data_IF_985567202522
#
_entry.id   IF_985567202522
#
_cell.length_a   1.000
_cell.length_b   1.000
_cell.length_c   1.000
_cell.angle_alpha   90.00
_cell.angle_beta   90.00
_cell.angle_gamma   90.00
#
_symmetry.space_group_name_H-M   'P 1'
#
loop_
_entity.id
_entity.type
_entity.pdbx_description
1 polymer ?
#
# COMPACT_ATOMS: atom_id res chain seq x y z
N UNK A 1 -5.67 -2.37 -18.04
CA UNK A 1 -6.90 -1.36 -17.21
C UNK A 1 -5.95 -1.51 -16.08
N UNK A 2 -6.49 -0.34 -15.14
CA UNK A 2 -6.04 0.52 -14.24
C UNK A 2 -6.12 -0.70 -12.83
N UNK A 3 -5.12 -1.00 -11.83
CA UNK A 3 -5.27 -1.29 -10.84
C UNK A 3 -5.78 -0.36 -9.67
N UNK A 4 -6.68 -0.74 -8.66
CA UNK A 4 -7.63 0.31 -7.91
C UNK A 4 -6.75 0.05 -6.41
N UNK A 5 -6.12 1.11 -6.58
CA UNK A 5 -4.83 1.57 -5.41
C UNK A 5 -5.57 2.43 -4.05
N UNK A 6 -5.22 1.94 -2.73
CA UNK A 6 -5.86 2.34 -1.72
C UNK A 6 -4.63 2.32 -0.37
N UNK A 7 -5.26 3.31 0.40
CA UNK A 7 -3.88 3.19 1.72
C UNK A 7 -5.27 3.19 2.90
N UNK A 8 -4.93 2.44 4.13
CA UNK A 8 -5.89 2.38 5.17
C UNK A 8 -5.54 3.68 6.00
N UNK A 9 -6.33 4.65 6.93
CA UNK A 9 -5.89 6.03 7.89
C UNK A 9 -4.53 5.91 8.29
N UNK A 10 -4.26 4.54 9.13
CA UNK A 10 -3.04 4.00 9.75
C UNK A 10 -1.86 4.52 8.74
N UNK A 11 -2.16 4.00 7.39
CA UNK A 11 -0.96 4.22 6.06
C UNK A 11 -0.68 5.36 5.84
N UNK A 12 -1.73 6.20 5.93
CA UNK A 12 -2.15 7.72 5.35
C UNK A 12 -1.52 8.11 6.00
N UNK A 13 -1.56 7.85 7.74
CA UNK A 13 -0.63 8.61 8.77
C UNK A 13 0.63 8.22 8.64
N UNK A 14 1.53 7.10 8.58
CA UNK A 14 2.75 6.95 8.01
C UNK A 14 3.43 7.36 6.93
N UNK A 15 2.66 7.23 6.02
CA UNK A 15 3.44 8.24 5.25
C UNK A 15 3.32 9.59 5.31
N UNK A 16 2.18 10.45 5.60
CA UNK A 16 2.77 11.60 5.98
C UNK A 16 3.97 12.15 7.01
N UNK A 17 4.10 11.23 8.02
CA UNK A 17 4.96 10.94 8.63
C UNK A 17 6.39 11.00 8.30
N UNK A 18 6.57 10.08 7.29
CA UNK A 18 7.70 9.75 6.92
C UNK A 18 7.84 10.11 5.73
N UNK A 19 7.06 11.37 5.18
CA UNK A 19 6.75 12.06 4.02
C UNK A 19 6.97 11.41 2.75
N UNK A 20 6.31 10.10 2.17
CA UNK A 20 5.92 9.23 1.26
C UNK A 20 4.96 9.41 0.34
N UNK A 21 5.36 9.92 -0.84
CA UNK A 21 4.69 10.11 -2.08
C UNK A 21 3.58 9.26 -1.92
N UNK A 22 2.42 9.72 -2.39
CA UNK A 22 1.58 8.15 -3.32
C UNK A 22 2.27 8.04 -4.67
N UNK A 23 3.03 8.61 -4.84
CA UNK A 23 4.08 8.07 -6.57
C UNK A 23 5.02 7.23 -6.05
N UNK A 24 5.64 6.92 -4.86
CA UNK A 24 6.34 5.95 -4.11
C UNK A 24 5.53 4.85 -3.82
N UNK A 25 4.62 4.89 -3.43
CA UNK A 25 3.42 3.60 -3.06
C UNK A 25 2.92 3.17 -4.32
N UNK A 26 2.58 4.06 -5.53
CA UNK A 26 2.60 3.43 -6.61
C UNK A 26 3.54 2.62 -7.48
N UNK A 27 4.70 3.39 -7.15
CA UNK A 27 5.81 2.61 -7.86
C UNK A 27 6.13 1.06 -7.36
N UNK A 28 6.16 0.91 -6.23
CA UNK A 28 5.94 -0.24 -5.78
C UNK A 28 4.45 -1.81 -5.94
N UNK A 29 3.31 -0.79 -6.54
CA UNK A 29 2.32 -1.70 -6.95
C UNK A 29 2.58 -2.02 -8.21
N UNK A 30 3.21 -0.80 -9.39
CA UNK A 30 3.64 -1.08 -10.54
C UNK A 30 4.29 -2.50 -10.75
N UNK A 31 5.82 -2.61 -9.65
CA UNK A 31 6.68 -3.42 -9.53
C UNK A 31 5.72 -5.13 -9.48
N UNK A 32 5.03 -5.00 -8.62
CA UNK A 32 4.35 -6.03 -8.52
C UNK A 32 3.26 -6.49 -9.70
N UNK A 33 2.45 -5.73 -10.40
CA UNK A 33 1.90 -6.11 -11.26
C UNK A 33 2.61 -6.43 -12.91
N UNK A 34 4.17 -6.26 -12.53
CA UNK A 34 4.71 -6.88 -13.48
C UNK A 34 5.48 -8.24 -12.99
N UNK A 35 5.14 -8.46 -11.59
CA UNK A 35 5.59 -9.64 -10.99
C UNK A 35 6.73 -9.82 -10.19
N UNK A 36 7.06 -8.44 -9.86
CA UNK A 36 8.05 -8.38 -9.18
C UNK A 36 7.63 -8.15 -7.42
N UNK A 37 7.38 -9.04 -6.73
CA UNK A 37 6.90 -9.08 -5.52
C UNK A 37 8.24 -9.58 -4.13
N UNK A 38 8.34 -8.73 -3.18
CA UNK A 38 9.34 -8.72 -2.76
C UNK A 38 9.75 -9.88 -1.89
N UNK A 39 7.91 -10.36 -1.49
CA UNK A 39 7.81 -11.65 -0.56
C UNK A 39 5.95 -11.62 -0.42
N UNK A 40 5.59 -13.33 -0.56
CA UNK A 40 4.22 -13.28 -0.61
C UNK A 40 4.01 -14.17 0.97
N UNK A 41 3.21 -13.24 1.27
CA UNK A 41 3.22 -13.54 2.72
C UNK A 41 1.44 -14.65 3.33
N UNK A 42 1.18 -15.03 2.16
CA UNK A 42 0.04 -15.58 2.03
C UNK A 42 -0.82 -14.86 2.01
N UNK A 43 -1.89 -16.09 1.53
CA UNK A 43 -3.53 -14.97 2.03
C UNK A 43 -3.64 -13.60 1.02
N UNK A 44 -2.90 -13.49 0.18
CA UNK A 44 -3.28 -12.65 -0.85
C UNK A 44 -2.14 -11.10 0.17
N UNK A 45 -1.61 -11.06 0.90
CA UNK A 45 -0.74 -10.36 1.85
C UNK A 45 0.68 -10.55 1.17
N UNK A 46 1.08 -9.31 0.47
CA UNK A 46 2.53 -9.20 -0.04
C UNK A 46 3.60 -8.32 0.50
N UNK A 47 4.44 -8.22 0.44
CA UNK A 47 5.40 -7.24 1.16
C UNK A 47 6.43 -6.53 0.06
N UNK A 48 5.85 -5.20 -0.24
CA UNK A 48 6.93 -4.50 -1.13
C UNK A 48 7.98 -3.89 -0.46
N UNK A 49 9.07 -3.24 -0.78
CA UNK A 49 9.86 -2.26 -0.79
C UNK A 49 9.59 -0.96 -1.05
N UNK A 50 9.64 0.06 -0.30
CA UNK A 50 9.24 1.40 -0.75
C UNK A 50 10.83 2.31 -0.98
N UNK A 51 10.59 3.04 -1.38
CA UNK A 51 12.41 3.57 -1.26
C UNK A 51 12.18 4.86 -0.34
N UNK A 52 12.86 5.12 0.72
CA UNK A 52 13.31 6.60 1.49
C UNK A 52 13.38 7.40 0.34
N UNK A 53 12.99 8.92 0.40
CA UNK A 53 13.53 9.86 -0.34
C UNK A 53 15.52 9.89 -0.09
N UNK A 54 16.00 9.89 -1.05
CA UNK A 54 17.42 9.86 -1.21
C UNK A 54 18.33 8.84 -1.24
N UNK A 55 17.58 7.78 -0.90
CA UNK A 55 18.07 6.30 -0.58
C UNK A 55 17.80 5.29 -1.41
N UNK A 56 17.93 3.93 -1.72
CA UNK A 56 17.85 2.63 -2.33
C UNK A 56 16.57 2.27 -1.85
N UNK A 57 15.84 1.50 -2.53
CA UNK A 57 14.56 0.58 -1.91
C UNK A 57 15.29 -0.20 -0.81
N UNK A 58 16.56 -0.92 -0.54
CA UNK A 58 17.24 -1.76 0.00
C UNK A 58 17.31 -0.75 1.62
N UNK A 59 17.35 0.59 1.49
CA UNK A 59 17.50 0.98 2.63
C UNK A 59 16.11 1.77 3.45
N UNK A 60 14.78 2.00 2.51
CA UNK A 60 13.79 2.42 2.98
C UNK A 60 12.64 1.80 3.77
N UNK A 61 11.58 1.52 3.11
CA UNK A 61 10.38 0.73 4.16
C UNK A 61 10.14 -0.64 3.24
N UNK A 62 9.25 -1.35 4.47
CA UNK A 62 9.30 -2.23 4.13
C UNK A 62 7.14 -2.28 4.02
N UNK A 63 6.38 -2.46 3.50
CA UNK A 63 4.63 -2.31 3.17
C UNK A 63 4.56 -3.67 2.75
N UNK A 64 3.17 -3.75 4.08
CA UNK A 64 2.16 -4.59 3.59
C UNK A 64 0.89 -4.67 2.78
N UNK A 65 0.90 -5.17 1.67
CA UNK A 65 -0.17 -4.29 0.98
C UNK A 65 -1.08 -6.21 1.03
N UNK A 66 -2.70 -5.94 0.85
CA UNK A 66 -3.64 -6.63 0.37
C UNK A 66 -3.49 -6.80 -1.14
N UNK A 67 -3.44 -7.60 -1.82
CA UNK A 67 -2.92 -7.51 -3.17
C UNK A 67 -3.55 -8.66 -4.21
N UNK A 68 -4.11 -8.39 -4.58
CA UNK A 68 -5.01 -9.10 -6.16
C UNK A 68 -4.58 -8.61 -7.34
N UNK A 69 -3.97 -9.27 -8.15
CA UNK A 69 -3.06 -8.60 -9.59
C UNK A 69 -4.18 -8.08 -10.47
N UNK A 70 -3.96 -7.56 -10.90
CA UNK A 70 -5.06 -6.26 -11.92
C UNK A 70 -6.53 -6.07 -11.38
N UNK A 71 -6.88 -6.01 -10.04
CA UNK A 71 -7.88 -5.11 -9.74
C UNK A 71 -7.38 -4.70 -8.29
N UNK A 72 -6.79 -4.63 -7.17
CA UNK A 72 -7.23 -3.94 -6.03
C UNK A 72 -5.83 -4.22 -4.98
N UNK A 73 -5.18 -3.28 -4.34
CA UNK A 73 -4.08 -2.94 -3.90
C UNK A 73 -4.54 -2.53 -2.52
N UNK A 74 -4.33 -2.64 -1.47
CA UNK A 74 -4.51 -2.12 -0.05
C UNK A 74 -3.40 -2.22 0.74
N UNK A 75 -2.80 -0.63 1.03
CA UNK A 75 -1.84 -0.55 1.45
C UNK A 75 -1.59 -0.55 3.00
N UNK A 76 -1.68 -1.53 4.02
CA UNK A 76 -2.20 -1.59 5.83
C UNK A 76 -0.98 -1.39 6.54
N UNK A 77 -0.31 -1.46 6.24
CA UNK A 77 1.00 -1.44 7.46
C UNK A 77 2.69 -1.12 6.80
N UNK A 78 3.42 -0.26 7.29
CA UNK A 78 4.47 -0.22 7.00
C UNK A 78 5.53 -0.17 8.15
N UNK A 79 7.02 -0.09 7.88
CA UNK A 79 7.79 0.13 9.02
C UNK A 79 9.15 -0.05 8.22
N UNK A 80 10.34 0.95 9.03
CA UNK A 80 11.72 1.47 8.48
C UNK A 80 12.13 -0.57 8.56
N UNK A 81 13.19 -0.65 7.77
CA UNK A 81 14.06 -1.10 7.64
C UNK A 81 14.64 -1.03 8.96
N UNK A 82 15.38 -0.36 9.58
CA UNK A 82 15.72 0.24 10.61
C UNK A 82 15.15 0.25 11.61
N UNK A 83 14.02 -0.22 11.86
CA UNK A 83 12.72 -0.26 13.37
C UNK A 83 12.72 -1.46 13.44
N UNK A 84 12.53 -2.15 12.36
CA UNK A 84 12.13 -3.95 12.48
C UNK A 84 12.36 -4.47 11.17
N UNK A 85 12.76 -5.86 10.93
CA UNK A 85 12.83 -6.57 9.93
C UNK A 85 11.89 -7.08 9.60
N UNK A 86 10.90 -7.59 10.38
CA UNK A 86 9.73 -8.45 9.97
C UNK A 86 8.59 -8.62 10.75
N UNK A 87 7.35 -8.61 10.17
CA UNK A 87 6.23 -9.07 11.24
C UNK A 87 5.53 -10.32 11.12
N UNK A 88 5.49 -11.00 12.30
CA UNK A 88 5.42 -12.27 12.50
C UNK A 88 4.57 -12.61 13.43
N UNK A 89 3.62 -14.05 13.57
CA UNK A 89 2.89 -14.60 14.08
C UNK A 89 1.69 -13.71 14.16
N UNK A 90 0.72 -12.97 15.02
CA UNK A 90 -0.62 -13.03 15.29
C UNK A 90 -0.66 -11.56 14.92
N UNK A 91 -0.03 -10.72 14.42
CA UNK A 91 0.41 -9.78 14.13
C UNK A 91 -0.01 -9.60 12.51
N UNK A 92 1.06 -10.67 12.33
CA UNK A 92 0.93 -11.09 10.68
C UNK A 92 -0.79 -11.87 10.23
N UNK A 93 -1.39 -12.50 10.81
CA UNK A 93 -2.77 -13.36 10.65
C UNK A 93 -3.75 -12.15 10.60
N UNK A 94 -3.73 -11.06 11.84
CA UNK A 94 -4.35 -10.07 11.76
C UNK A 94 -4.29 -9.40 10.23
N UNK A 95 -3.19 -8.86 10.18
CA UNK A 95 -2.38 -7.84 8.65
C UNK A 95 -3.73 -9.34 7.24
N UNK A 96 -3.54 -10.35 7.68
CA UNK A 96 -4.18 -11.58 6.49
C UNK A 96 -5.65 -11.10 6.32
N UNK A 97 -6.02 -11.07 7.86
CA UNK A 97 -7.47 -10.90 8.07
C UNK A 97 -7.98 -9.74 7.83
N UNK A 98 -7.54 -8.72 7.73
CA UNK A 98 -7.85 -7.48 7.20
C UNK A 98 -7.94 -7.08 5.88
N UNK A 99 -6.62 -7.36 5.45
CA UNK A 99 -6.68 -7.32 3.80
C UNK A 99 -7.58 -8.07 3.14
N UNK A 100 -8.03 -9.76 3.20
CA UNK A 100 -8.53 -10.56 2.95
C UNK A 100 -10.28 -9.61 3.06
N UNK A 101 -10.53 -9.00 4.13
CA UNK A 101 -11.84 -7.99 4.06
C UNK A 101 -11.28 -6.86 2.91
N UNK A 102 -10.74 -6.01 2.85
CA UNK A 102 -10.54 -5.25 1.88
C UNK A 102 -10.47 -5.79 0.70
N UNK A 103 -9.96 -6.80 0.21
CA UNK A 103 -9.91 -7.35 -1.35
C UNK A 103 -11.19 -7.50 -1.71
N UNK A 104 -12.03 -8.41 -0.42
CA UNK A 104 -13.53 -8.90 -0.94
C UNK A 104 -14.59 -7.89 -0.90
N UNK A 105 -14.05 -6.41 -0.17
CA UNK A 105 -15.03 -5.65 -0.36
C UNK A 105 -15.60 -5.14 -1.42
N UNK A 106 -17.12 -4.78 -1.60
CA UNK A 106 -17.83 -4.37 -2.54
C UNK A 106 -17.48 -2.77 -3.18
N UNK A 107 -17.69 -2.37 -4.25
CA UNK A 107 -17.44 -1.07 -4.44
C UNK A 107 -18.03 -0.13 -3.58
N UNK A 108 -19.52 -0.71 -2.80
CA UNK A 108 -20.54 0.47 -2.14
C UNK A 108 -19.19 0.23 -0.83
N UNK A 109 -18.53 -0.74 -0.29
CA UNK A 109 -18.33 -0.77 0.95
C UNK A 109 -17.06 0.29 0.42
N UNK A 110 -16.38 0.01 -0.50
CA UNK A 110 -15.01 1.07 -0.34
C UNK A 110 -15.57 2.24 -0.60
N UNK A 111 -16.39 2.86 -1.36
CA UNK A 111 -16.84 4.48 -1.77
C UNK A 111 -17.38 4.84 0.07
N UNK A 112 -17.99 3.85 0.95
CA UNK A 112 -18.14 4.74 1.98
C UNK A 112 -17.02 4.49 2.92
N UNK A 113 -15.94 3.47 2.89
CA UNK A 113 -14.78 3.69 3.73
C UNK A 113 -13.86 5.19 3.12
N UNK A 114 -13.88 5.40 2.04
CA UNK A 114 -13.71 6.58 1.51
C UNK A 114 -14.15 7.57 1.73
N UNK A 115 -14.92 7.64 2.10
CA UNK A 115 -16.21 8.89 2.90
C UNK A 115 -16.22 9.15 4.21
N UNK A 116 -15.88 7.91 4.60
CA UNK A 116 -15.38 7.79 6.26
C UNK A 116 -14.20 7.76 6.67
N UNK A 117 -13.51 8.27 5.29
CA UNK A 117 -12.10 8.40 5.65
C UNK A 117 -11.13 7.15 6.48
N UNK A 118 -11.89 6.06 6.21
CA UNK A 118 -10.68 4.66 6.35
C UNK A 118 -10.14 4.25 5.49
N UNK A 119 -10.63 4.71 3.86
CA UNK A 119 -9.36 4.34 3.39
C UNK A 119 -8.86 5.38 2.45
N UNK A 120 -8.03 5.81 1.63
CA UNK A 120 -7.73 6.95 0.85
C UNK A 120 -7.00 6.41 -0.63
N UNK A 121 -7.52 6.89 -1.83
CA UNK A 121 -6.95 6.61 -2.83
C UNK A 121 -5.61 6.85 -3.11
N UNK A 122 -5.13 6.01 -3.02
CA UNK A 122 -3.23 6.54 -3.73
C UNK A 122 -3.45 6.63 -5.22
N UNK A 123 -2.99 8.03 -5.26
CA UNK A 123 -2.89 9.02 -6.50
C UNK A 123 -2.28 8.49 -7.43
N UNK A 124 -2.47 8.37 -9.07
CA UNK A 124 -1.25 7.81 -9.60
C UNK A 124 -0.41 8.86 -10.18
N UNK A 125 0.68 8.88 -10.90
CA UNK A 125 1.27 9.99 -11.10
C UNK A 125 1.05 10.90 -11.97
N UNK A 126 -0.11 10.60 -13.26
CA UNK A 126 -0.63 11.23 -14.27
C UNK A 126 -1.82 12.19 -13.45
N UNK A 127 -2.83 12.17 -12.52
CA UNK A 127 -3.40 12.93 -11.83
C UNK A 127 -2.25 13.83 -11.09
N UNK A 128 -1.30 13.18 -10.41
CA UNK A 128 -0.77 14.31 -9.53
C UNK A 128 0.00 15.33 -10.33
N UNK A 129 0.45 14.62 -11.65
CA UNK A 129 1.39 15.90 -13.10
C UNK A 129 0.15 16.77 -13.23
N UNK A 130 -1.14 16.45 -13.60
CA UNK A 130 -2.03 17.01 -13.96
C UNK A 130 -2.63 18.08 -12.70
N UNK A 131 -2.23 17.73 -11.40
CA UNK A 131 -3.23 19.16 -10.82
C UNK A 131 -2.20 20.48 -11.16
N UNK A 132 -3.15 21.19 -11.29
CA UNK A 132 -2.80 22.38 -11.46
C UNK A 132 -2.12 23.09 -10.14
N UNK A 133 -0.88 23.42 -10.68
CA UNK A 133 -0.49 24.21 -9.27
C UNK A 133 -0.87 25.62 -9.40
N UNK A 134 -1.68 25.58 -9.12
CA UNK A 134 -2.14 27.34 -8.31
C UNK A 134 -1.41 27.61 -9.46
#
# INVERSE_FOLDING_TARGET
MTIEVFKTKWLARFARRERLADASLRDAIDRAERGIVDADLGGGLVKQRVARAGQGRSGGYRMLVAYRSGERAVFLYGFAKSERENIEGDELQTLRDIGAGWLAADAKSIARAISEDVLQEVKDDDEDAAEPTG
#
